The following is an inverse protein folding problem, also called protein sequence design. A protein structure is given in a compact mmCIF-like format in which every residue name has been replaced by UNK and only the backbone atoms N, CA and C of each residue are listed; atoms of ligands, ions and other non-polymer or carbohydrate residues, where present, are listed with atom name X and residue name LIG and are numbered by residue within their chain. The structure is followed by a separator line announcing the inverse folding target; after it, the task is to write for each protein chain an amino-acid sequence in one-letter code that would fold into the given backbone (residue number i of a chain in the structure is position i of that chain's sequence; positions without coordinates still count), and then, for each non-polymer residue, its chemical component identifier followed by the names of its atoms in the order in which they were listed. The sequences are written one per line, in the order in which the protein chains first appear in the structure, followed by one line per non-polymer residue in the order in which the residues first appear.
data_IF_937336394590
#
_entry.id   IF_937336394590
#
_cell.length_a   1.000
_cell.length_b   1.000
_cell.length_c   1.000
_cell.angle_alpha   90.00
_cell.angle_beta   90.00
_cell.angle_gamma   90.00
#
_symmetry.space_group_name_H-M   'P 1'
#
loop_
_entity.id
_entity.type
_entity.pdbx_description
1 polymer ?
#
# COMPACT_ATOMS: atom_id res chain seq x y z
N UNK A 1 11.00 -32.31 -27.28
CA UNK A 1 10.69 -32.66 -25.88
C UNK A 1 10.32 -32.06 -24.59
N UNK A 2 9.04 -32.73 -24.52
CA UNK A 2 7.72 -31.58 -24.27
C UNK A 2 7.68 -31.72 -22.43
N UNK A 3 7.63 -31.30 -21.46
CA UNK A 3 7.39 -31.63 -20.10
C UNK A 3 6.21 -31.12 -20.05
N UNK A 4 4.93 -31.75 -19.93
CA UNK A 4 3.65 -31.28 -19.25
C UNK A 4 3.84 -31.59 -17.82
N UNK A 5 3.81 -30.46 -16.89
CA UNK A 5 3.73 -30.87 -15.14
C UNK A 5 2.14 -30.63 -14.89
N UNK A 6 1.23 -31.71 -14.57
CA UNK A 6 0.35 -32.44 -14.29
C UNK A 6 -0.02 -31.47 -12.58
N UNK A 7 -0.75 -30.60 -12.27
CA UNK A 7 -0.98 -30.44 -11.44
C UNK A 7 -2.41 -30.78 -10.31
N UNK A 8 -2.54 -31.54 -9.29
CA UNK A 8 -3.55 -32.14 -9.07
C UNK A 8 -4.64 -30.81 -8.35
N UNK A 9 -5.74 -31.21 -9.28
CA UNK A 9 -7.10 -30.19 -8.68
C UNK A 9 -7.60 -30.76 -7.66
N UNK A 10 -7.52 -30.14 -6.39
CA UNK A 10 -7.97 -30.65 -5.02
C UNK A 10 -9.61 -30.16 -4.56
N UNK A 11 -10.68 -30.45 -5.13
CA UNK A 11 -11.95 -30.36 -4.84
C UNK A 11 -11.93 -30.81 -3.54
N UNK A 12 -12.60 -29.66 -2.36
CA UNK A 12 -13.17 -30.05 -1.14
C UNK A 12 -14.59 -30.04 -1.37
N UNK A 13 -15.13 -31.88 -1.53
CA UNK A 13 -16.47 -32.38 -1.93
C UNK A 13 -17.12 -32.10 -0.11
N UNK A 14 -18.20 -31.21 0.04
CA UNK A 14 -18.63 -30.51 1.06
C UNK A 14 -19.95 -32.14 1.20
N UNK A 15 -19.26 -32.91 2.13
CA UNK A 15 -19.98 -33.98 2.39
C UNK A 15 -20.66 -33.61 3.93
N UNK A 16 -22.16 -33.73 3.38
CA UNK A 16 -22.82 -34.20 4.25
C UNK A 16 -23.39 -33.96 5.89
N UNK A 17 -24.71 -33.95 5.50
CA UNK A 17 -25.78 -33.38 7.22
C UNK A 17 -26.55 -34.57 7.95
N UNK A 18 -25.81 -34.59 8.80
CA UNK A 18 -26.44 -35.19 10.44
C UNK A 18 -25.78 -34.74 11.80
N UNK A 19 -26.16 -34.10 12.92
CA UNK A 19 -27.33 -34.52 13.54
C UNK A 19 -27.51 -33.35 14.42
N UNK A 20 -29.07 -33.08 14.57
CA UNK A 20 -29.46 -32.14 15.83
C UNK A 20 -28.59 -33.26 17.57
N UNK A 21 -28.61 -32.25 17.93
CA UNK A 21 -28.90 -32.34 19.76
C UNK A 21 -28.58 -31.01 20.33
N UNK A 22 -29.59 -30.25 20.58
CA UNK A 22 -30.15 -29.27 21.74
C UNK A 22 -28.60 -29.28 22.71
N UNK A 23 -28.27 -27.81 22.86
CA UNK A 23 -28.46 -27.28 24.07
C UNK A 23 -27.44 -25.93 24.65
N UNK A 24 -28.11 -24.76 24.88
CA UNK A 24 -27.73 -23.82 25.19
C UNK A 24 -26.35 -23.79 26.15
N UNK A 25 -25.62 -22.48 25.89
CA UNK A 25 -24.76 -22.33 26.97
C UNK A 25 -24.20 -21.10 26.02
N UNK A 26 -24.04 -20.07 27.31
CA UNK A 26 -24.31 -18.38 26.76
C UNK A 26 -23.21 -17.79 25.79
N UNK A 27 -23.80 -17.49 24.82
CA UNK A 27 -22.75 -16.33 23.53
C UNK A 27 -22.26 -15.29 25.51
N UNK A 28 -20.93 -15.29 25.74
CA UNK A 28 -20.36 -14.17 26.39
C UNK A 28 -19.73 -12.99 25.78
N UNK A 29 -20.54 -12.18 24.97
CA UNK A 29 -19.91 -11.32 23.32
C UNK A 29 -19.51 -10.27 24.34
N UNK A 30 -17.63 -10.79 24.61
CA UNK A 30 -16.72 -9.62 24.85
C UNK A 30 -16.58 -8.25 23.89
N UNK A 31 -17.36 -7.45 24.52
CA UNK A 31 -16.96 -6.18 23.68
C UNK A 31 -15.59 -5.63 23.45
N UNK A 32 -14.88 -6.15 22.55
CA UNK A 32 -13.43 -5.58 22.42
C UNK A 32 -13.71 -3.88 21.54
N UNK A 33 -12.81 -2.95 23.01
CA UNK A 33 -13.00 -1.71 23.09
C UNK A 33 -12.21 -1.44 21.13
N UNK A 34 -13.26 -1.16 20.82
CA UNK A 34 -13.23 -0.47 18.82
C UNK A 34 -12.43 1.03 19.12
N UNK A 35 -11.51 0.64 19.16
CA UNK A 35 -10.50 2.50 18.87
C UNK A 35 -10.76 2.84 17.23
N UNK A 36 -11.79 3.66 17.80
CA UNK A 36 -12.25 4.61 16.05
C UNK A 36 -10.89 5.25 16.01
N UNK A 37 -10.05 4.83 15.73
CA UNK A 37 -8.52 6.04 14.89
C UNK A 37 -9.47 6.85 14.12
N UNK A 38 -9.88 7.39 14.08
CA UNK A 38 -10.53 8.89 13.10
C UNK A 38 -9.06 9.13 12.70
N UNK A 39 -8.62 8.51 11.04
CA UNK A 39 -7.59 9.13 10.15
C UNK A 39 -7.91 10.81 10.45
N UNK A 40 -7.05 11.83 10.87
CA UNK A 40 -7.09 13.07 10.29
C UNK A 40 -7.68 13.35 9.39
N UNK A 41 -8.19 14.82 8.93
CA UNK A 41 -8.71 14.81 7.70
C UNK A 41 -7.30 14.45 6.31
N UNK A 42 -7.85 13.82 5.48
CA UNK A 42 -6.73 13.52 4.31
C UNK A 42 -6.15 14.97 4.04
N UNK A 43 -4.78 15.02 4.74
CA UNK A 43 -4.03 16.48 3.96
C UNK A 43 -4.59 16.16 2.35
N UNK A 44 -4.43 17.62 1.62
CA UNK A 44 -3.99 17.43 0.06
C UNK A 44 -3.01 16.76 -0.08
N UNK A 45 -2.71 15.82 -1.50
CA UNK A 45 -1.60 15.32 -1.80
C UNK A 45 -0.94 15.97 -2.23
N UNK A 46 0.58 16.63 -1.85
CA UNK A 46 1.33 17.23 -2.38
C UNK A 46 1.38 17.58 -3.84
N UNK A 47 2.00 18.62 -4.17
CA UNK A 47 2.09 18.70 -5.50
C UNK A 47 3.38 18.55 -6.01
N UNK A 48 3.14 18.44 -7.36
CA UNK A 48 4.56 17.75 -7.96
C UNK A 48 5.59 18.93 -7.70
N UNK A 49 5.05 20.51 -8.00
CA UNK A 49 6.32 21.43 -7.07
C UNK A 49 6.92 21.22 -6.05
N UNK A 50 5.66 21.04 -4.90
CA UNK A 50 6.32 20.48 -3.82
C UNK A 50 6.76 19.47 -3.36
N UNK A 51 7.29 18.41 -4.14
CA UNK A 51 7.56 17.26 -4.16
C UNK A 51 9.26 17.23 -4.85
N UNK A 52 9.05 18.27 -5.73
CA UNK A 52 10.67 18.71 -5.92
C UNK A 52 10.96 19.38 -4.70
N UNK A 53 10.33 20.67 -4.15
CA UNK A 53 10.85 21.32 -2.89
C UNK A 53 11.18 20.09 -2.03
N UNK A 54 10.29 19.38 -1.63
CA UNK A 54 10.96 18.60 -0.83
C UNK A 54 11.94 17.66 -1.46
N UNK A 55 12.06 17.40 -2.05
CA UNK A 55 13.38 16.50 -3.08
C UNK A 55 14.44 17.43 -3.00
N UNK A 56 14.34 18.12 -3.32
CA UNK A 56 15.48 19.27 -3.15
C UNK A 56 16.10 19.64 -1.44
N UNK A 57 15.20 19.37 -0.49
CA UNK A 57 15.51 19.51 0.86
C UNK A 57 16.36 18.16 1.17
N UNK A 58 15.81 16.73 0.90
CA UNK A 58 16.64 16.09 1.14
C UNK A 58 17.86 15.53 0.89
N UNK A 59 18.59 15.67 2.02
CA UNK A 59 20.37 15.22 1.49
C UNK A 59 20.31 13.64 1.61
N UNK A 60 20.15 13.64 0.04
CA UNK A 60 19.65 12.09 0.16
C UNK A 60 20.81 12.09 -1.49
N UNK A 61 20.87 10.39 -2.00
CA UNK A 61 21.45 10.76 -3.23
C UNK A 61 20.06 9.18 -3.92
N UNK A 62 19.54 9.64 -5.11
CA UNK A 62 18.91 9.06 -5.77
C UNK A 62 18.88 9.45 -7.12
N UNK A 63 19.41 8.66 -8.00
CA UNK A 63 19.89 9.18 -9.53
C UNK A 63 18.51 9.08 -10.16
N UNK A 64 17.39 8.13 -9.89
CA UNK A 64 16.06 7.97 -10.40
C UNK A 64 15.54 9.33 -10.58
N UNK A 65 15.29 9.54 -8.78
CA UNK A 65 14.84 10.76 -8.29
C UNK A 65 15.23 12.68 -9.03
N UNK A 66 16.64 12.03 -9.16
CA UNK A 66 17.39 13.09 -9.66
C UNK A 66 16.91 13.47 -11.54
N UNK A 67 16.78 12.38 -11.77
CA UNK A 67 16.42 12.55 -13.18
C UNK A 67 14.93 12.82 -13.42
N UNK A 68 14.06 12.75 -12.17
CA UNK A 68 13.03 13.35 -12.74
C UNK A 68 12.59 14.78 -12.36
N UNK A 69 13.23 15.18 -11.12
CA UNK A 69 13.54 16.08 -10.68
C UNK A 69 14.01 17.29 -11.48
N UNK A 70 14.82 16.83 -12.82
CA UNK A 70 15.37 17.63 -13.49
C UNK A 70 14.44 17.92 -14.28
N UNK A 71 13.55 16.49 -14.99
CA UNK A 71 12.38 16.76 -16.25
C UNK A 71 11.62 17.56 -16.03
N UNK A 72 11.00 17.56 -14.31
CA UNK A 72 9.85 18.20 -14.07
C UNK A 72 10.31 20.36 -13.94
N UNK A 73 11.56 20.08 -13.19
CA UNK A 73 12.39 21.62 -13.54
C UNK A 73 12.39 22.49 -14.86
N UNK A 74 12.61 21.49 -15.89
CA UNK A 74 12.74 21.51 -17.25
C UNK A 74 11.35 21.85 -17.50
N UNK A 75 10.24 21.80 -17.07
CA UNK A 75 8.69 22.03 -17.93
C UNK A 75 8.13 20.78 -18.70
N UNK A 76 9.30 19.56 -18.50
CA UNK A 76 8.63 18.19 -19.65
C UNK A 76 7.69 17.41 -18.74
N UNK A 77 6.61 17.17 -19.54
CA UNK A 77 5.82 16.06 -19.06
C UNK A 77 6.77 14.89 -18.76
N UNK A 78 6.45 14.14 -17.65
CA UNK A 78 6.86 12.97 -17.13
C UNK A 78 5.30 11.60 -17.05
N UNK A 79 6.46 10.43 -16.93
CA UNK A 79 4.92 9.05 -16.93
C UNK A 79 4.73 8.92 -16.11
N UNK A 80 3.20 8.26 -15.28
CA UNK A 80 2.82 8.30 -14.63
C UNK A 80 3.63 7.26 -13.65
N UNK A 81 4.48 6.56 -14.25
CA UNK A 81 5.37 5.60 -13.48
C UNK A 81 6.30 6.22 -12.95
N UNK A 82 7.21 7.35 -14.17
CA UNK A 82 8.07 8.35 -12.88
C UNK A 82 7.32 9.33 -12.05
N UNK A 83 5.68 9.88 -12.01
CA UNK A 83 5.33 10.66 -10.90
C UNK A 83 4.98 9.37 -9.57
N UNK A 84 4.57 8.65 -9.44
CA UNK A 84 4.27 7.39 -8.80
C UNK A 84 5.62 6.85 -8.27
N UNK A 85 6.83 6.88 -8.59
CA UNK A 85 8.47 7.01 -8.28
C UNK A 85 8.84 7.50 -7.55
N UNK A 86 8.88 8.75 -8.25
CA UNK A 86 9.00 10.30 -7.66
C UNK A 86 8.30 10.28 -6.50
N UNK A 87 6.98 10.33 -6.30
CA UNK A 87 6.01 10.84 -5.26
C UNK A 87 6.05 9.90 -3.88
N UNK A 88 6.25 8.35 -3.94
CA UNK A 88 6.75 7.17 -3.32
C UNK A 88 7.80 7.42 -2.70
N UNK A 89 9.06 7.57 -3.29
CA UNK A 89 10.17 8.18 -2.83
C UNK A 89 10.58 8.96 -1.90
N UNK A 90 9.78 10.65 -2.53
CA UNK A 90 9.94 11.76 -1.90
C UNK A 90 9.53 11.39 -0.16
N UNK A 91 8.06 10.99 -0.43
CA UNK A 91 7.42 11.17 0.70
C UNK A 91 7.89 10.09 1.70
N UNK A 92 8.31 8.81 1.18
CA UNK A 92 8.59 7.37 2.35
C UNK A 92 9.91 8.06 3.15
N UNK A 93 10.76 9.14 2.11
CA UNK A 93 11.96 9.02 2.81
C UNK A 93 11.43 10.86 3.95
N UNK A 94 10.95 11.22 3.45
CA UNK A 94 10.25 12.20 4.70
C UNK A 94 9.67 11.53 5.94
N UNK A 95 9.32 10.72 6.10
CA UNK A 95 8.14 9.83 6.62
C UNK A 95 9.25 9.29 7.64
N UNK A 96 10.59 8.83 6.89
CA UNK A 96 11.67 8.05 7.59
C UNK A 96 12.43 8.97 8.53
N UNK A 97 12.58 10.09 8.13
CA UNK A 97 13.53 11.09 8.42
C UNK A 97 13.48 12.10 9.28
N UNK A 98 11.66 12.36 8.97
CA UNK A 98 10.70 13.61 10.39
C UNK A 98 11.46 13.15 11.42
N UNK A 99 12.04 12.82 12.18
CA UNK A 99 12.77 12.45 13.56
C UNK A 99 14.46 13.43 14.19
#
# INVERSE_FOLDING_TARGET
MSNSVAVPNINPIFNEQTDAHESATANEVVQKPVLKIVPSVPAEPPTLEELVSLYAAQQRECWLCEGISKKIAAGREISEDDNWHFTSCVLSWEHLHRN
#
